data_IF_196179418667
#
_entry.id   IF_196179418667
#
_cell.length_a   1.000
_cell.length_b   1.000
_cell.length_c   1.000
_cell.angle_alpha   90.00
_cell.angle_beta   90.00
_cell.angle_gamma   90.00
#
_symmetry.space_group_name_H-M   'P 1'
#
loop_
_entity.id
_entity.type
_entity.pdbx_description
1 polymer ?
#
# COMPACT_ATOMS: atom_id res chain seq x y z
N UNK A 1 -15.91 -21.82 -35.23
CA UNK A 1 -14.98 -20.94 -34.57
C UNK A 1 -14.10 -21.77 -33.28
N UNK A 2 -12.89 -22.38 -34.05
CA UNK A 2 -12.50 -23.15 -33.02
C UNK A 2 -11.39 -21.84 -31.64
N UNK A 3 -11.54 -22.73 -30.36
CA UNK A 3 -11.19 -21.78 -29.16
C UNK A 3 -9.97 -21.18 -29.22
N UNK A 4 -9.35 -20.26 -29.20
CA UNK A 4 -8.45 -19.39 -29.37
C UNK A 4 -7.96 -20.26 -28.07
N UNK A 5 -6.59 -20.89 -28.68
CA UNK A 5 -5.55 -21.25 -27.02
C UNK A 5 -4.91 -19.88 -27.05
N UNK A 6 -4.97 -19.71 -26.03
CA UNK A 6 -3.97 -17.95 -24.69
C UNK A 6 -3.04 -19.15 -24.95
N UNK A 7 -2.02 -18.36 -25.72
CA UNK A 7 -0.30 -18.89 -25.63
C UNK A 7 -0.01 -17.90 -24.11
N UNK A 8 0.23 -18.86 -23.30
CA UNK A 8 1.13 -19.04 -22.48
C UNK A 8 2.20 -19.05 -23.00
N UNK A 9 3.02 -17.77 -23.07
CA UNK A 9 4.68 -17.73 -23.76
C UNK A 9 5.35 -17.80 -22.18
N UNK A 10 6.01 -18.53 -21.80
CA UNK A 10 7.00 -18.67 -20.79
C UNK A 10 8.26 -17.96 -21.14
N UNK A 11 7.76 -16.38 -20.48
CA UNK A 11 8.85 -15.42 -19.76
C UNK A 11 9.93 -16.35 -19.84
N UNK A 12 11.38 -16.16 -20.54
CA UNK A 12 12.66 -16.77 -20.47
C UNK A 12 12.83 -17.33 -19.11
N UNK A 13 13.03 -17.93 -18.61
CA UNK A 13 14.22 -18.25 -17.62
C UNK A 13 15.12 -17.35 -17.01
N UNK A 14 14.04 -16.09 -16.45
CA UNK A 14 15.47 -15.06 -15.56
C UNK A 14 15.90 -15.89 -14.54
N UNK A 15 17.19 -16.07 -14.66
CA UNK A 15 18.40 -16.55 -13.49
C UNK A 15 17.73 -16.57 -12.30
N UNK A 16 16.98 -17.65 -11.27
CA UNK A 16 16.90 -18.08 -10.28
C UNK A 16 17.11 -17.15 -9.19
N UNK A 17 16.59 -15.98 -8.37
CA UNK A 17 17.25 -15.40 -7.59
C UNK A 17 18.16 -15.99 -6.34
N UNK A 18 18.59 -15.58 -6.00
CA UNK A 18 19.56 -16.54 -4.69
C UNK A 18 18.92 -17.26 -3.87
N UNK A 19 17.54 -16.26 -3.15
CA UNK A 19 16.48 -17.41 -2.19
C UNK A 19 16.27 -18.27 -3.10
N UNK A 20 16.05 -18.38 -3.79
CA UNK A 20 15.08 -19.19 -5.46
C UNK A 20 16.01 -20.39 -5.05
N UNK A 21 17.30 -20.23 -5.65
CA UNK A 21 18.28 -20.96 -6.08
C UNK A 21 18.40 -22.35 -4.09
N UNK A 22 18.41 -21.53 -3.35
CA UNK A 22 19.02 -22.08 -1.80
C UNK A 22 17.45 -23.00 -1.67
N UNK A 23 16.55 -22.16 -1.95
CA UNK A 23 15.01 -22.79 -2.02
C UNK A 23 14.79 -23.92 -2.28
N UNK A 24 15.62 -24.28 -3.92
CA UNK A 24 15.80 -25.40 -4.63
C UNK A 24 16.67 -26.97 -3.93
N UNK A 25 18.26 -26.15 -3.21
CA UNK A 25 18.75 -26.88 -2.71
C UNK A 25 18.13 -27.59 -1.59
N UNK A 26 17.43 -26.86 -0.83
CA UNK A 26 16.92 -27.13 0.32
C UNK A 26 15.86 -28.47 0.08
N UNK A 27 14.94 -27.98 -0.95
CA UNK A 27 13.85 -28.94 -1.61
C UNK A 27 14.46 -30.03 -1.81
N UNK A 28 15.59 -30.21 -3.02
CA UNK A 28 16.30 -31.27 -3.23
C UNK A 28 16.84 -32.24 -1.56
N UNK A 29 17.57 -31.64 -0.94
CA UNK A 29 17.67 -31.95 0.33
C UNK A 29 16.25 -32.77 1.55
N UNK A 30 15.01 -32.38 0.79
CA UNK A 30 13.99 -33.06 0.98
C UNK A 30 13.21 -31.87 2.05
N UNK A 31 13.30 -30.85 2.54
CA UNK A 31 12.45 -30.21 2.75
C UNK A 31 10.93 -29.36 1.80
N UNK A 32 10.50 -29.24 2.51
CA UNK A 32 8.97 -29.03 1.68
C UNK A 32 9.00 -27.41 1.88
N UNK A 33 8.05 -26.87 0.73
CA UNK A 33 8.31 -25.32 0.93
C UNK A 33 7.54 -24.94 2.40
N UNK A 34 6.68 -25.95 2.84
CA UNK A 34 6.00 -25.45 4.02
C UNK A 34 7.04 -25.48 5.48
N UNK A 35 7.69 -26.30 5.16
CA UNK A 35 9.33 -26.65 6.07
C UNK A 35 10.05 -25.51 6.18
N UNK A 36 10.38 -24.90 4.32
CA UNK A 36 11.39 -23.91 4.31
C UNK A 36 10.73 -22.75 5.24
N UNK A 37 9.12 -21.81 5.20
CA UNK A 37 8.63 -21.33 5.60
C UNK A 37 8.43 -21.46 6.89
N UNK A 38 8.31 -22.54 8.01
CA UNK A 38 8.13 -22.97 8.77
C UNK A 38 9.63 -22.23 9.51
N UNK A 39 10.53 -22.86 9.29
CA UNK A 39 12.14 -22.60 9.40
C UNK A 39 12.29 -20.94 9.08
N UNK A 40 12.05 -20.29 8.52
CA UNK A 40 12.54 -18.87 8.48
C UNK A 40 11.10 -17.96 9.21
N UNK A 41 9.90 -18.86 9.83
CA UNK A 41 9.06 -18.37 10.43
C UNK A 41 7.82 -17.10 9.83
N UNK A 42 7.50 -17.57 8.53
CA UNK A 42 7.22 -16.87 7.39
C UNK A 42 6.14 -17.98 6.86
N UNK A 43 4.98 -17.17 5.89
CA UNK A 43 4.08 -18.04 5.62
C UNK A 43 4.49 -18.49 4.29
N UNK A 44 3.85 -20.08 4.02
CA UNK A 44 4.35 -20.82 2.47
C UNK A 44 4.86 -19.55 1.39
N UNK A 45 3.71 -18.62 1.26
CA UNK A 45 3.16 -17.93 -0.32
C UNK A 45 4.34 -16.72 0.02
N UNK A 46 5.21 -16.68 0.90
CA UNK A 46 6.63 -15.60 0.90
C UNK A 46 7.63 -16.93 0.25
N UNK A 47 7.83 -17.97 0.30
CA UNK A 47 8.75 -18.82 -0.33
C UNK A 47 8.10 -19.36 -1.96
N UNK A 48 7.00 -19.14 -2.46
CA UNK A 48 6.57 -19.09 -3.71
C UNK A 48 7.22 -17.60 -4.33
N UNK A 49 6.72 -16.52 -3.24
CA UNK A 49 7.24 -15.38 -3.82
C UNK A 49 8.75 -15.19 -4.33
N UNK A 50 9.68 -16.14 -3.54
CA UNK A 50 11.05 -16.47 -4.50
C UNK A 50 11.10 -16.11 -5.62
N UNK A 51 10.42 -17.27 -5.96
CA UNK A 51 10.31 -17.87 -7.56
C UNK A 51 9.45 -16.74 -8.85
N UNK A 52 8.18 -15.85 -8.04
CA UNK A 52 7.83 -15.33 -8.97
C UNK A 52 7.64 -13.78 -8.59
N UNK A 53 8.40 -13.41 -7.92
CA UNK A 53 8.34 -11.92 -7.24
C UNK A 53 9.69 -11.37 -7.33
N UNK A 54 10.74 -11.94 -7.47
CA UNK A 54 12.23 -12.03 -6.98
C UNK A 54 12.23 -11.29 -5.54
N UNK A 55 11.66 -11.95 -4.54
CA UNK A 55 11.96 -11.72 -3.16
C UNK A 55 13.14 -12.95 -2.91
N UNK A 56 13.35 -11.90 -1.32
CA UNK A 56 13.91 -13.09 -0.44
C UNK A 56 15.11 -12.72 -0.23
N UNK A 57 16.10 -12.40 -0.54
CA UNK A 57 17.00 -11.39 -0.39
C UNK A 57 17.94 -11.82 1.00
N UNK A 58 16.48 -11.13 1.93
CA UNK A 58 16.67 -10.63 3.11
C UNK A 58 16.86 -11.67 4.23
N UNK A 59 16.39 -13.26 3.57
CA UNK A 59 16.75 -14.45 4.13
C UNK A 59 17.65 -15.30 3.63
N UNK A 60 18.29 -14.94 2.68
CA UNK A 60 19.87 -15.81 1.83
C UNK A 60 20.60 -15.89 2.74
N UNK A 61 20.69 -15.01 4.08
CA UNK A 61 22.45 -15.60 5.24
C UNK A 61 21.47 -16.39 6.10
N UNK A 62 19.84 -16.45 6.32
CA UNK A 62 19.44 -17.76 6.74
C UNK A 62 19.53 -19.36 6.42
N UNK A 63 19.22 -18.47 5.12
CA UNK A 63 18.79 -19.84 3.94
C UNK A 63 20.33 -21.16 3.84
N UNK A 64 21.33 -19.93 3.54
CA UNK A 64 22.77 -20.67 3.70
C UNK A 64 22.86 -21.24 5.02
N UNK A 65 22.53 -20.87 5.95
CA UNK A 65 23.43 -21.19 7.13
C UNK A 65 22.40 -22.53 7.40
N UNK A 66 21.12 -22.77 7.50
CA UNK A 66 19.95 -23.58 7.08
C UNK A 66 20.57 -25.04 6.07
N UNK A 67 20.74 -24.32 5.10
CA UNK A 67 21.39 -25.71 4.02
C UNK A 67 23.00 -26.08 4.15
N UNK A 68 24.03 -24.88 5.39
CA UNK A 68 25.21 -25.98 5.70
C UNK A 68 24.91 -26.57 6.92
N UNK A 69 23.87 -26.64 8.05
CA UNK A 69 23.59 -27.40 8.79
C UNK A 69 22.96 -28.70 8.25
N UNK A 70 22.21 -28.80 7.33
CA UNK A 70 21.44 -29.84 6.37
C UNK A 70 22.77 -30.62 6.13
N UNK A 71 23.42 -30.15 5.03
CA UNK A 71 24.72 -30.81 4.59
C UNK A 71 26.19 -31.19 4.95
N UNK A 72 26.09 -29.88 6.11
CA UNK A 72 27.73 -30.47 6.83
C UNK A 72 26.91 -30.87 7.78
N UNK A 73 26.62 -30.55 9.00
CA UNK A 73 25.72 -30.91 9.78
C UNK A 73 25.02 -32.51 10.57
N UNK A 74 24.26 -32.64 9.22
CA UNK A 74 23.53 -33.59 9.33
C UNK A 74 22.29 -33.44 9.63
N UNK A 75 22.06 -31.90 10.34
CA UNK A 75 20.43 -31.38 11.12
C UNK A 75 19.20 -31.75 10.35
N UNK A 76 18.59 -32.83 10.72
CA UNK A 76 17.16 -32.39 9.96
C UNK A 76 15.85 -32.59 10.47
N UNK A 77 16.07 -32.04 11.96
CA UNK A 77 15.05 -31.12 13.00
C UNK A 77 14.57 -29.95 12.17
N UNK A 78 13.01 -29.72 12.21
CA UNK A 78 12.92 -28.92 11.88
C UNK A 78 12.69 -27.41 12.61
N UNK A 79 12.86 -27.68 14.11
CA UNK A 79 13.03 -26.64 15.33
C UNK A 79 14.43 -25.92 15.37
N UNK A 80 15.21 -27.61 15.19
CA UNK A 80 16.66 -26.81 15.22
C UNK A 80 17.11 -25.89 14.39
N UNK A 81 16.79 -26.41 12.60
CA UNK A 81 16.84 -25.41 11.69
C UNK A 81 16.88 -24.10 12.04
N UNK A 82 15.23 -24.10 12.63
CA UNK A 82 14.48 -23.10 12.83
C UNK A 82 15.26 -22.24 13.62
N UNK A 83 15.61 -22.39 14.60
CA UNK A 83 16.45 -21.51 15.92
C UNK A 83 18.39 -21.02 14.46
N UNK A 84 18.46 -22.08 13.66
CA UNK A 84 19.78 -21.69 13.36
C UNK A 84 19.20 -20.28 12.28
N UNK A 85 18.04 -20.50 11.21
CA UNK A 85 17.56 -19.83 11.06
C UNK A 85 17.04 -18.03 11.31
N UNK A 86 16.68 -18.05 12.65
CA UNK A 86 15.96 -17.11 13.22
C UNK A 86 17.79 -15.74 13.91
N UNK A 87 18.64 -16.58 13.88
CA UNK A 87 19.60 -16.16 14.24
C UNK A 87 20.19 -14.49 12.93
N UNK A 88 19.79 -15.38 11.90
CA UNK A 88 20.09 -14.91 10.45
C UNK A 88 19.24 -14.18 10.09
N UNK A 89 17.78 -14.26 10.89
CA UNK A 89 16.73 -13.24 9.78
C UNK A 89 15.98 -12.08 10.39
N UNK A 90 16.62 -11.20 10.07
CA UNK A 90 15.88 -9.56 10.54
C UNK A 90 14.89 -9.40 10.21
N UNK A 91 14.20 -8.42 11.20
CA UNK A 91 13.22 -7.69 10.94
C UNK A 91 13.43 -6.29 10.12
N UNK A 92 13.20 -5.46 9.28
CA UNK A 92 13.58 -4.58 9.10
C UNK A 92 13.76 -3.76 9.57
N UNK A 93 14.26 -2.90 9.64
CA UNK A 93 14.01 -1.62 10.61
C UNK A 93 14.20 0.14 9.64
N UNK A 94 13.90 1.06 10.65
CA UNK A 94 13.40 2.19 10.16
C UNK A 94 15.57 2.98 9.78
N UNK A 95 14.88 3.91 8.85
CA UNK A 95 16.48 4.94 9.27
C UNK A 95 16.75 5.12 10.97
N UNK A 96 15.67 5.00 11.92
CA UNK A 96 16.10 5.18 13.10
C UNK A 96 16.45 3.81 14.06
N UNK A 97 16.16 2.87 13.63
CA UNK A 97 16.89 1.61 14.04
C UNK A 97 15.23 0.88 14.93
N UNK A 98 13.92 1.82 14.93
CA UNK A 98 12.88 1.24 15.23
C UNK A 98 12.41 0.36 14.22
N UNK A 99 11.80 -1.00 14.68
CA UNK A 99 11.11 -1.29 13.56
C UNK A 99 10.04 -1.05 12.92
N UNK A 100 10.66 -1.71 11.69
CA UNK A 100 9.73 -1.03 10.75
C UNK A 100 8.43 -1.42 10.34
N UNK A 101 7.20 -0.92 10.53
CA UNK A 101 5.93 -1.69 10.18
C UNK A 101 5.21 -1.68 9.57
N UNK A 102 4.77 -3.00 9.42
CA UNK A 102 4.01 -3.67 7.84
C UNK A 102 3.08 -2.42 7.60
N UNK A 103 3.72 -2.44 6.07
CA UNK A 103 2.04 -1.74 5.80
C UNK A 103 0.68 -2.49 5.79
N UNK A 104 0.01 -2.28 7.31
CA UNK A 104 -1.24 -2.63 6.64
C UNK A 104 -2.04 -1.86 5.80
N UNK A 105 -2.85 -2.31 5.36
CA UNK A 105 -4.14 -1.92 4.21
C UNK A 105 -5.55 -2.00 4.99
N UNK A 106 -5.29 -0.54 5.66
CA UNK A 106 -6.37 0.14 6.16
C UNK A 106 -6.59 0.97 7.33
N UNK A 107 -6.41 2.23 7.19
CA UNK A 107 -7.48 3.10 8.21
C UNK A 107 -7.73 3.02 9.70
N UNK A 108 -6.74 3.37 10.22
CA UNK A 108 -7.03 3.82 11.67
C UNK A 108 -6.57 4.84 11.86
N UNK A 109 -7.10 5.82 12.73
CA UNK A 109 -6.73 6.80 13.54
C UNK A 109 -6.04 6.28 14.50
N UNK A 110 -4.62 7.11 14.88
CA UNK A 110 -4.08 6.49 15.61
C UNK A 110 -4.40 6.81 16.96
N UNK A 111 -3.50 6.47 18.38
CA UNK A 111 -4.39 7.15 19.75
C UNK A 111 -3.88 8.43 20.01
N UNK A 112 -2.93 9.15 19.07
CA UNK A 112 -2.83 10.40 18.86
C UNK A 112 -3.68 11.43 18.26
N UNK A 113 -4.63 10.69 17.56
CA UNK A 113 -5.96 11.41 17.00
C UNK A 113 -5.49 11.77 15.33
N UNK A 114 -4.56 11.06 15.03
CA UNK A 114 -4.28 10.80 13.17
C UNK A 114 -4.67 9.83 12.78
N UNK A 115 -5.26 10.12 11.44
CA UNK A 115 -5.26 8.83 10.45
C UNK A 115 -5.06 9.18 9.13
N UNK A 116 -4.92 8.14 8.48
CA UNK A 116 -4.63 8.16 6.99
C UNK A 116 -5.32 6.74 6.15
N UNK A 117 -5.81 7.38 4.95
CA UNK A 117 -6.29 5.81 4.38
C UNK A 117 -6.48 6.43 2.61
N UNK A 118 -5.87 5.48 1.70
CA UNK A 118 -5.62 5.52 0.61
C UNK A 118 -5.85 4.72 -0.11
N UNK A 119 -6.36 4.79 -1.52
CA UNK A 119 -7.43 4.39 -2.66
C UNK A 119 -6.94 4.43 -3.71
N UNK A 120 -6.74 3.65 -4.70
CA UNK A 120 -6.27 3.50 -6.28
C UNK A 120 -7.58 3.19 -6.84
N UNK A 121 -7.50 3.17 -8.09
CA UNK A 121 -8.39 2.84 -9.24
C UNK A 121 -9.63 1.41 -8.76
N UNK A 122 -9.02 0.54 -8.29
CA UNK A 122 -10.17 -0.33 -8.13
C UNK A 122 -10.75 0.24 -6.96
N UNK A 123 -10.96 0.57 -6.12
CA UNK A 123 -11.54 0.95 -4.96
C UNK A 123 -12.19 2.29 -5.28
N UNK A 124 -11.80 3.31 -5.77
CA UNK A 124 -12.20 4.40 -6.68
C UNK A 124 -13.66 3.74 -7.46
N UNK A 125 -14.08 2.69 -8.58
CA UNK A 125 -14.69 2.12 -9.21
C UNK A 125 -15.86 1.72 -8.24
N UNK A 126 -15.77 0.91 -6.60
CA UNK A 126 -16.57 0.57 -5.68
C UNK A 126 -16.80 1.95 -4.28
N UNK A 127 -16.76 3.22 -5.12
CA UNK A 127 -16.93 4.03 -4.38
C UNK A 127 -16.23 4.67 -2.85
N UNK A 128 -14.78 4.10 -3.17
CA UNK A 128 -13.89 3.88 -1.67
C UNK A 128 -14.33 3.80 -0.76
N UNK A 129 -15.30 2.58 -0.31
CA UNK A 129 -16.70 2.68 0.66
C UNK A 129 -15.52 2.72 1.72
N UNK A 130 -13.79 1.85 1.74
CA UNK A 130 -13.19 1.55 3.22
C UNK A 130 -12.45 2.78 3.24
N UNK A 131 -13.15 3.98 3.07
CA UNK A 131 -12.17 5.45 3.56
C UNK A 131 -13.47 5.46 4.66
N UNK A 132 -14.58 5.09 4.38
CA UNK A 132 -15.81 5.40 5.23
C UNK A 132 -15.38 5.42 6.38
N UNK A 133 -14.75 4.55 7.17
CA UNK A 133 -14.73 4.14 8.59
C UNK A 133 -14.01 5.04 9.22
N UNK A 134 -12.83 5.61 8.21
CA UNK A 134 -12.12 6.69 8.68
C UNK A 134 -12.68 7.89 9.07
N UNK A 135 -13.72 8.62 8.36
CA UNK A 135 -14.23 10.08 7.97
C UNK A 135 -15.38 9.95 8.95
N UNK A 136 -15.85 8.57 9.47
CA UNK A 136 -17.03 8.44 10.46
C UNK A 136 -16.13 8.56 11.93
N UNK A 137 -15.35 7.94 11.93
CA UNK A 137 -13.93 8.23 12.92
C UNK A 137 -14.09 9.38 13.60
N UNK A 138 -12.93 10.17 12.54
CA UNK A 138 -12.84 11.39 12.01
C UNK A 138 -13.75 12.39 13.03
N UNK A 139 -15.00 12.21 12.57
CA UNK A 139 -16.33 13.32 12.67
C UNK A 139 -16.55 12.99 14.23
N UNK A 140 -16.78 11.42 14.85
CA UNK A 140 -17.23 11.13 15.89
C UNK A 140 -16.21 11.78 17.29
N UNK A 141 -14.97 11.62 16.47
CA UNK A 141 -13.85 12.51 17.28
C UNK A 141 -13.53 14.28 16.80
N UNK A 142 -14.48 15.18 16.36
CA UNK A 142 -14.48 16.45 15.89
C UNK A 142 -13.31 16.43 15.24
N UNK A 143 -12.36 15.44 14.49
CA UNK A 143 -11.36 16.03 14.38
C UNK A 143 -11.14 16.88 12.94
N UNK A 144 -10.00 17.25 12.02
CA UNK A 144 -9.88 17.85 10.93
C UNK A 144 -9.48 16.66 9.97
N UNK A 145 -10.31 17.41 8.50
CA UNK A 145 -9.79 15.95 7.20
C UNK A 145 -8.62 16.83 6.22
N UNK A 146 -8.20 16.54 5.46
CA UNK A 146 -7.90 16.81 4.07
C UNK A 146 -7.70 15.41 3.28
N UNK A 147 -8.11 16.15 1.94
CA UNK A 147 -7.48 15.08 1.20
C UNK A 147 -6.73 15.12 -0.45
N UNK A 148 -6.40 14.35 -0.47
CA UNK A 148 -5.40 14.38 -1.83
C UNK A 148 -6.04 13.36 -3.58
N UNK A 149 -5.96 14.12 -4.37
CA UNK A 149 -6.59 13.83 -5.35
C UNK A 149 -5.98 13.21 -6.51
N UNK A 150 -5.80 11.93 -7.31
CA UNK A 150 -5.25 12.15 -8.54
C UNK A 150 -6.37 12.11 -9.57
N UNK A 151 -6.42 13.11 -11.18
CA UNK A 151 -6.41 12.71 -12.38
C UNK A 151 -5.79 13.29 -13.55
N UNK A 152 -6.64 13.13 -14.47
CA UNK A 152 -6.11 13.67 -15.58
C UNK A 152 -5.49 15.31 -15.59
N UNK A 153 -4.60 15.67 -16.16
CA UNK A 153 -4.21 16.87 -16.39
C UNK A 153 -5.14 17.78 -16.94
N UNK A 154 -6.01 17.43 -17.76
CA UNK A 154 -7.36 17.96 -18.61
C UNK A 154 -8.47 18.47 -17.45
N UNK A 155 -8.80 17.29 -16.95
CA UNK A 155 -9.75 17.42 -15.90
C UNK A 155 -9.76 18.39 -14.82
N UNK A 156 -8.52 19.00 -14.09
CA UNK A 156 -8.82 20.18 -13.51
C UNK A 156 -8.69 21.43 -14.03
N UNK A 157 -9.98 22.25 -13.42
CA UNK A 157 -10.32 23.70 -14.57
C UNK A 157 -9.17 24.44 -14.11
N UNK A 158 -8.56 24.46 -12.71
CA UNK A 158 -7.43 25.61 -12.21
C UNK A 158 -6.06 25.06 -13.14
N UNK A 159 -5.46 26.01 -12.86
CA UNK A 159 -3.88 26.01 -13.26
C UNK A 159 -3.43 25.30 -12.48
N UNK A 160 -2.31 25.06 -12.59
CA UNK A 160 -1.68 23.91 -11.63
C UNK A 160 -0.89 24.76 -10.49
N UNK A 161 -1.08 24.76 -9.42
CA UNK A 161 -0.43 25.37 -7.80
C UNK A 161 -0.75 26.96 -7.96
N UNK A 162 -2.22 26.73 -8.85
CA UNK A 162 -2.72 28.12 -8.18
C UNK A 162 -3.51 28.04 -6.82
N UNK A 163 -3.60 29.60 -6.50
CA UNK A 163 -4.10 30.30 -4.66
C UNK A 163 -5.33 29.80 -4.59
N UNK A 164 -6.15 29.96 -6.29
CA UNK A 164 -7.78 29.73 -6.00
C UNK A 164 -7.99 28.29 -5.89
N UNK A 165 -7.16 27.25 -6.47
CA UNK A 165 -7.61 26.04 -6.38
C UNK A 165 -7.35 25.26 -4.66
N UNK A 166 -5.75 25.41 -4.33
CA UNK A 166 -5.43 25.22 -2.99
C UNK A 166 -5.15 26.27 -2.06
N UNK A 167 -5.95 27.01 -1.37
CA UNK A 167 -5.87 27.92 -0.72
C UNK A 167 -4.84 27.27 0.44
N UNK A 168 -3.92 28.17 0.30
CA UNK A 168 -2.46 27.19 0.95
C UNK A 168 -1.62 27.04 0.78
N UNK A 169 -1.77 26.19 -0.13
CA UNK A 169 -1.22 24.73 -0.22
C UNK A 169 -0.04 24.95 -1.80
N UNK A 170 0.76 25.72 -1.85
CA UNK A 170 1.57 25.90 -2.90
C UNK A 170 2.55 24.82 -3.82
N UNK A 171 2.38 24.16 -2.71
CA UNK A 171 3.44 23.27 -2.35
C UNK A 171 3.01 21.36 -2.75
N UNK A 172 1.70 20.86 -3.26
CA UNK A 172 1.37 19.72 -3.04
C UNK A 172 0.86 19.46 -4.58
N UNK A 173 1.34 19.94 -5.39
CA UNK A 173 1.15 19.42 -6.83
C UNK A 173 2.04 18.77 -7.21
N UNK A 174 1.99 17.47 -7.75
CA UNK A 174 2.91 16.40 -8.05
C UNK A 174 2.26 15.95 -9.59
N UNK A 175 3.13 16.25 -10.32
CA UNK A 175 2.48 16.53 -11.99
C UNK A 175 3.37 14.78 -12.14
N UNK A 176 2.94 14.00 -13.07
CA UNK A 176 3.44 12.35 -13.25
C UNK A 176 3.48 12.69 -14.80
N UNK A 177 4.20 11.75 -15.06
CA UNK A 177 4.82 11.44 -16.49
C UNK A 177 3.95 10.86 -17.65
N UNK A 178 2.57 9.97 -16.75
CA UNK A 178 1.44 9.82 -17.34
C UNK A 178 0.46 11.11 -17.44
N UNK A 179 0.88 11.98 -17.78
CA UNK A 179 0.21 13.14 -17.79
C UNK A 179 -0.94 13.45 -16.45
N UNK A 180 -1.15 12.70 -15.34
CA UNK A 180 -1.92 13.02 -14.26
C UNK A 180 -1.21 14.13 -13.59
N UNK A 181 -2.26 14.30 -12.89
CA UNK A 181 -1.88 15.32 -11.34
C UNK A 181 -2.32 14.99 -10.35
N UNK A 182 -1.60 15.19 -9.11
CA UNK A 182 -1.96 14.69 -7.93
C UNK A 182 -2.58 16.43 -7.00
N UNK A 183 -3.23 16.88 -6.49
CA UNK A 183 -3.29 17.72 -6.03
C UNK A 183 -4.20 17.35 -4.26
N UNK A 184 -3.18 18.45 -3.33
CA UNK A 184 -3.79 18.36 -2.29
C UNK A 184 -4.70 19.57 -1.84
N UNK A 185 -6.22 19.18 -0.66
CA UNK A 185 -7.07 19.82 -0.29
C UNK A 185 -7.04 19.80 0.92
N UNK A 186 -6.29 21.38 1.70
CA UNK A 186 -6.47 21.03 3.18
C UNK A 186 -4.99 20.25 3.28
N UNK A 187 -4.55 20.99 4.51
CA UNK A 187 -3.28 20.07 5.51
C UNK A 187 -3.63 20.99 7.06
N UNK A 188 -2.68 20.25 8.07
CA UNK A 188 -2.38 20.44 9.06
C UNK A 188 -2.35 21.80 9.49
N UNK A 189 -1.17 22.71 8.38
CA UNK A 189 -0.11 23.72 8.96
C UNK A 189 -1.46 24.55 7.78
N UNK A 190 -2.53 24.94 6.83
CA UNK A 190 -3.07 25.43 6.24
C UNK A 190 -4.48 25.65 6.41
N UNK A 191 -4.84 24.76 7.72
CA UNK A 191 -6.26 24.44 7.78
C UNK A 191 -7.13 23.21 6.91
N UNK A 192 -7.46 22.40 7.66
CA UNK A 192 -8.44 21.43 6.24
C UNK A 192 -10.06 21.93 6.53
N UNK A 193 -10.41 20.54 5.96
CA UNK A 193 -12.13 20.20 6.54
C UNK A 193 -12.43 19.83 7.54
N UNK A 194 -14.07 20.35 8.14
CA UNK A 194 -14.28 19.20 9.31
C UNK A 194 -14.84 18.18 9.00
N UNK A 195 -14.09 17.07 9.55
CA UNK A 195 -14.52 15.79 9.76
C UNK A 195 -16.20 15.07 9.66
N UNK A 196 -17.02 16.40 10.31
CA UNK A 196 -18.07 15.96 10.59
C UNK A 196 -18.94 16.59 8.97
N UNK A 197 -18.76 17.51 8.49
CA UNK A 197 -19.46 18.14 7.55
C UNK A 197 -18.86 17.51 6.64
N UNK A 198 -17.81 16.78 6.31
CA UNK A 198 -17.00 15.82 4.91
C UNK A 198 -18.34 14.39 5.08
N UNK A 199 -17.85 13.77 6.38
CA UNK A 199 -19.05 12.87 6.97
C UNK A 199 -20.59 13.05 6.46
N UNK A 200 -21.03 14.21 6.45
CA UNK A 200 -22.72 14.48 6.24
C UNK A 200 -22.59 14.42 4.42
N UNK A 201 -21.50 14.78 3.59
CA UNK A 201 -21.65 14.66 2.28
C UNK A 201 -21.17 13.14 1.81
N UNK A 202 -20.59 12.29 3.01
CA UNK A 202 -19.96 10.86 2.63
C UNK A 202 -21.55 9.87 2.40
N UNK A 203 -22.58 10.11 3.50
CA UNK A 203 -23.75 10.06 3.71
C UNK A 203 -24.52 10.53 2.69
N UNK A 204 -24.94 11.73 2.39
CA UNK A 204 -25.58 12.45 1.15
C UNK A 204 -25.29 11.19 -0.48
N UNK A 205 -23.96 10.96 -0.23
CA UNK A 205 -23.80 10.16 -1.17
C UNK A 205 -23.87 8.71 -1.04
N UNK A 206 -24.29 8.36 -0.44
CA UNK A 206 -24.59 6.91 0.17
C UNK A 206 -23.46 6.11 0.75
N UNK A 207 -22.92 6.47 1.40
CA UNK A 207 -21.82 6.29 1.76
C UNK A 207 -20.91 5.79 0.54
N UNK A 208 -20.30 6.68 -0.37
CA UNK A 208 -19.41 6.16 -1.81
C UNK A 208 -18.45 8.57 -1.53
N UNK A 209 -17.10 7.83 -0.71
CA UNK A 209 -16.29 8.36 -0.80
C UNK A 209 -15.96 9.25 -1.95
N UNK A 210 -15.56 8.68 -2.76
CA UNK A 210 -15.28 9.05 -4.09
C UNK A 210 -16.76 9.90 -4.97
N UNK A 211 -17.86 9.93 -5.12
CA UNK A 211 -18.57 10.70 -5.23
C UNK A 211 -18.56 11.82 -4.56
N UNK A 212 -18.67 11.77 -3.08
CA UNK A 212 -18.87 12.67 -2.35
C UNK A 212 -17.20 14.24 -2.20
N UNK A 213 -16.25 13.43 -2.65
CA UNK A 213 -14.77 14.36 -3.22
C UNK A 213 -15.13 14.86 -4.75
N UNK A 214 -15.56 14.16 -5.91
CA UNK A 214 -15.99 14.72 -6.43
C UNK A 214 -16.67 15.51 -6.68
N UNK A 215 -18.20 15.30 -6.15
CA UNK A 215 -19.04 16.17 -6.00
C UNK A 215 -18.80 17.96 -5.30
N UNK A 216 -18.19 17.70 -4.22
CA UNK A 216 -17.35 18.93 -3.81
C UNK A 216 -16.68 19.89 -4.58
N UNK A 217 -15.53 18.75 -5.53
CA UNK A 217 -14.54 19.44 -6.19
C UNK A 217 -15.40 20.09 -7.70
N UNK A 218 -16.41 19.47 -8.00
CA UNK A 218 -17.28 19.69 -9.12
C UNK A 218 -17.77 20.87 -8.50
N UNK A 219 -18.50 21.66 -7.68
CA UNK A 219 -19.71 22.07 -6.66
C UNK A 219 -18.32 23.42 -6.83
N UNK A 220 -16.92 23.48 -6.52
CA UNK A 220 -16.35 24.42 -6.00
C UNK A 220 -15.69 24.59 -7.64
N UNK A 221 -15.59 24.07 -8.15
CA UNK A 221 -14.99 24.58 -9.62
C UNK A 221 -13.53 24.11 -9.59
N UNK A 222 -13.31 23.00 -9.33
CA UNK A 222 -11.78 22.74 -9.27
C UNK A 222 -11.24 21.60 -10.17
N UNK A 223 -12.37 20.80 -10.87
CA UNK A 223 -12.52 19.92 -11.60
C UNK A 223 -13.71 20.23 -12.35
N UNK A 224 -14.07 19.28 -13.73
CA UNK A 224 -14.98 19.08 -14.87
C UNK A 224 -15.69 18.00 -14.48
N UNK A 225 -17.22 18.36 -14.48
CA UNK A 225 -18.09 17.39 -14.09
C UNK A 225 -17.67 15.33 -14.55
N UNK A 226 -16.81 15.50 -15.75
CA UNK A 226 -16.38 14.36 -16.78
C UNK A 226 -15.39 14.27 -16.12
N UNK A 227 -14.79 14.73 -15.18
CA UNK A 227 -13.37 14.15 -14.53
C UNK A 227 -13.32 12.82 -13.72
N UNK A 228 -12.03 11.90 -14.36
CA UNK A 228 -12.18 10.79 -13.33
C UNK A 228 -10.98 10.81 -12.12
N UNK A 229 -11.85 10.74 -11.20
CA UNK A 229 -10.46 10.51 -9.88
C UNK A 229 -10.07 8.98 -10.14
N UNK A 230 -8.45 8.91 -9.93
CA UNK A 230 -7.95 7.81 -10.07
C UNK A 230 -6.64 7.43 -9.19
N UNK A 231 -7.29 8.11 -8.15
CA UNK A 231 -6.74 8.08 -6.56
C UNK A 231 -7.08 9.14 -6.33
N UNK A 232 -7.82 8.85 -4.24
CA UNK A 232 -7.77 9.11 -3.43
C UNK A 232 -7.42 8.68 -2.00
N UNK A 233 -6.32 10.23 -1.07
CA UNK A 233 -5.74 10.21 -0.33
C UNK A 233 -6.80 10.72 0.70
N UNK A 234 -6.94 10.03 2.20
CA UNK A 234 -7.22 10.69 2.93
C UNK A 234 -6.81 11.48 4.34
N UNK A 235 -6.21 12.27 5.41
CA UNK A 235 -5.65 12.34 5.93
C UNK A 235 -6.50 13.44 7.29
N UNK A 236 -6.60 12.69 8.40
CA UNK A 236 -7.09 13.01 9.28
C UNK A 236 -6.15 13.60 10.61
N UNK A 237 -6.31 14.91 11.54
CA UNK A 237 -5.98 15.35 12.41
C UNK A 237 -6.59 15.89 13.77
N UNK A 238 -5.98 15.81 15.13
CA UNK A 238 -6.81 16.69 16.11
C UNK A 238 -6.31 18.27 15.59
N UNK A 239 -7.16 19.11 15.57
CA UNK A 239 -7.11 20.46 15.57
C UNK A 239 -6.06 21.41 16.76
N UNK A 240 -5.34 21.86 16.55
CA UNK A 240 -4.37 22.65 17.65
C UNK A 240 -4.66 23.40 18.51
#
# INVERSE_FOLDING_TARGET
MPPRTRRNQPQRQGELNEAARLADRLQQAGCTKRDIARILDRDPSLVSQFYTKNKGAAFVPALRQVLAAIETGGITDLPELAAIAARHTHRRTTASGARARVRTKAVLITPTGSGTGRVGAQAIASGSARLRPLIAEAARLGLRLAFTVRLAKTGYVLASGSRTDSPGIRRDVIQRADHTEERSYGSAQTGGFDAADFARRVDAAAGDVTAAVHQWMVETGRIRADAQILHLEVRTWRPR
#
